data_IF_870757827606
#
_entry.id   IF_870757827606
#
_cell.length_a   1.000
_cell.length_b   1.000
_cell.length_c   1.000
_cell.angle_alpha   90.00
_cell.angle_beta   90.00
_cell.angle_gamma   90.00
#
_symmetry.space_group_name_H-M   'P 1'
#
loop_
_entity.id
_entity.type
_entity.pdbx_description
1 polymer ?
#
# COMPACT_ATOMS: atom_id res chain seq x y z
N UNK A 1 6.27 2.42 13.06
CA UNK A 1 6.24 3.89 12.35
C UNK A 1 5.10 4.66 12.88
N UNK A 2 3.92 4.09 12.59
CA UNK A 2 2.48 5.44 12.86
C UNK A 2 1.90 4.47 13.76
N UNK A 3 2.15 3.76 14.80
CA UNK A 3 1.32 3.35 16.23
C UNK A 3 0.67 3.17 16.50
N UNK A 4 0.24 1.81 15.12
CA UNK A 4 -0.53 0.71 15.06
C UNK A 4 -0.04 -0.29 16.34
N UNK A 5 -0.94 -0.72 16.78
CA UNK A 5 -0.43 -1.92 17.88
C UNK A 5 -1.29 -2.62 17.76
N UNK A 6 -0.59 -4.59 18.31
CA UNK A 6 -1.40 -5.80 18.38
C UNK A 6 -0.58 -6.50 19.38
N UNK A 7 -1.82 -6.78 20.49
CA UNK A 7 -1.16 -7.61 21.13
C UNK A 7 -1.24 -9.11 20.99
N UNK A 8 -0.26 -9.86 21.81
CA UNK A 8 0.75 -10.59 21.76
C UNK A 8 0.42 -11.49 23.35
N UNK A 9 -0.77 -11.83 23.91
CA UNK A 9 -0.85 -12.40 24.81
C UNK A 9 -0.03 -14.06 25.13
N UNK A 10 0.45 -14.46 24.07
CA UNK A 10 1.13 -16.20 24.16
C UNK A 10 2.75 -15.25 24.08
N UNK A 11 2.84 -14.70 23.60
CA UNK A 11 4.45 -13.88 24.05
C UNK A 11 5.58 -14.96 25.01
N UNK A 12 4.40 -14.35 26.24
CA UNK A 12 5.83 -15.37 27.77
C UNK A 12 5.02 -16.74 28.26
N UNK A 13 3.87 -17.60 26.77
CA UNK A 13 3.67 -18.77 27.33
C UNK A 13 4.51 -19.68 27.15
N UNK A 14 3.92 -20.84 28.47
CA UNK A 14 5.15 -21.84 29.04
C UNK A 14 5.28 -22.80 27.49
N UNK A 15 4.25 -23.28 26.95
CA UNK A 15 4.35 -23.96 25.76
C UNK A 15 4.89 -22.81 24.61
N UNK A 16 5.55 -24.14 24.22
CA UNK A 16 6.67 -23.98 23.12
C UNK A 16 6.11 -23.19 21.95
N UNK A 17 5.04 -24.23 21.52
CA UNK A 17 4.23 -23.90 19.57
C UNK A 17 3.54 -22.55 20.14
N UNK A 18 2.97 -22.21 21.20
CA UNK A 18 2.31 -20.68 21.42
C UNK A 18 3.33 -19.82 20.89
N UNK A 19 4.19 -19.75 21.99
CA UNK A 19 5.27 -18.81 22.52
C UNK A 19 6.09 -18.47 21.17
N UNK A 20 6.55 -19.57 20.52
CA UNK A 20 6.88 -19.56 18.89
C UNK A 20 6.11 -18.93 18.00
N UNK A 21 4.66 -18.74 18.08
CA UNK A 21 4.09 -18.43 17.07
C UNK A 21 4.24 -16.78 17.75
N UNK A 22 3.77 -16.71 18.82
CA UNK A 22 4.22 -14.74 19.41
C UNK A 22 5.28 -14.57 18.83
N UNK A 23 6.38 -15.08 19.03
CA UNK A 23 7.72 -14.30 18.79
C UNK A 23 7.20 -14.17 17.13
N UNK A 24 7.65 -15.01 16.03
CA UNK A 24 7.06 -14.71 14.66
C UNK A 24 6.19 -13.67 14.45
N UNK A 25 5.11 -13.88 15.39
CA UNK A 25 3.90 -12.47 14.50
C UNK A 25 4.40 -11.05 15.21
N UNK A 26 5.17 -11.15 16.53
CA UNK A 26 5.76 -10.30 16.38
C UNK A 26 7.06 -9.72 15.91
N UNK A 27 7.73 -10.01 14.82
CA UNK A 27 8.63 -10.03 14.04
C UNK A 27 8.23 -9.60 13.48
N UNK A 28 6.96 -10.01 12.41
CA UNK A 28 6.17 -10.32 11.23
C UNK A 28 5.34 -9.01 10.85
N UNK A 29 4.61 -8.43 12.57
CA UNK A 29 3.70 -7.61 12.79
C UNK A 29 3.99 -5.95 12.57
N UNK A 30 4.68 -5.59 12.70
CA UNK A 30 6.06 -4.31 12.97
C UNK A 30 6.12 -4.13 10.92
N UNK A 31 6.75 -5.31 10.22
CA UNK A 31 7.32 -5.06 8.78
C UNK A 31 5.87 -4.94 7.76
N UNK A 32 4.62 -6.28 8.25
CA UNK A 32 3.05 -6.51 7.49
C UNK A 32 2.26 -4.97 7.67
N UNK A 33 2.86 -4.42 8.97
CA UNK A 33 1.66 -3.93 9.52
C UNK A 33 2.22 -2.65 9.49
N UNK A 34 3.51 -1.72 8.40
CA UNK A 34 4.06 -0.61 8.25
C UNK A 34 3.50 -0.23 6.91
N UNK A 35 3.87 -1.64 5.98
CA UNK A 35 3.22 -1.23 4.46
C UNK A 35 1.71 -1.41 4.82
N UNK A 36 1.07 -1.91 5.30
CA UNK A 36 -0.23 -1.81 5.50
C UNK A 36 -0.69 -0.15 5.76
N UNK A 37 0.17 0.36 6.80
CA UNK A 37 -0.12 1.69 7.06
C UNK A 37 0.17 2.33 5.48
N UNK A 38 1.34 2.40 5.05
CA UNK A 38 2.34 3.08 3.87
C UNK A 38 0.76 3.31 2.76
N UNK A 39 0.28 1.89 1.84
CA UNK A 39 -0.58 1.61 1.20
C UNK A 39 -1.85 2.81 1.62
N UNK A 40 -2.35 2.51 2.63
CA UNK A 40 -3.79 3.56 2.94
C UNK A 40 -3.56 4.79 3.14
N UNK A 41 -2.13 5.19 3.56
CA UNK A 41 -1.92 6.69 3.44
C UNK A 41 -1.65 7.14 1.54
N UNK A 42 -1.14 6.24 0.63
CA UNK A 42 -1.43 5.94 -0.35
C UNK A 42 -2.41 6.12 -1.35
N UNK A 43 -3.29 5.36 -0.80
CA UNK A 43 -4.83 5.58 -1.40
C UNK A 43 -5.29 7.10 -1.05
N UNK A 44 -5.15 7.64 0.27
CA UNK A 44 -5.93 8.47 0.43
C UNK A 44 -5.31 9.67 0.25
N UNK A 45 -4.09 9.86 -0.66
CA UNK A 45 -3.46 10.87 -0.71
C UNK A 45 -3.66 10.57 -2.93
N UNK A 46 -3.66 9.85 -3.11
CA UNK A 46 -4.05 9.51 -4.50
C UNK A 46 -5.20 10.16 -4.90
N UNK A 47 -6.85 9.53 -3.96
CA UNK A 47 -7.90 9.74 -4.57
C UNK A 47 -8.17 11.54 -4.00
N UNK A 48 -7.34 12.11 -3.18
CA UNK A 48 -7.41 13.15 -2.95
C UNK A 48 -6.58 14.36 -4.47
N UNK A 49 -5.48 13.64 -4.59
CA UNK A 49 -4.73 14.04 -5.79
C UNK A 49 -5.62 14.13 -7.17
N UNK A 50 -6.68 13.08 -7.15
CA UNK A 50 -7.76 13.19 -8.80
C UNK A 50 -9.12 13.71 -8.42
N UNK A 51 -9.02 13.93 -7.39
CA UNK A 51 -10.29 14.96 -6.50
C UNK A 51 -9.79 16.48 -6.98
N UNK A 52 -8.76 16.88 -6.41
CA UNK A 52 -8.19 18.45 -6.50
C UNK A 52 -7.91 18.34 -8.02
N UNK A 53 -7.39 17.51 -8.68
CA UNK A 53 -7.18 17.26 -10.59
C UNK A 53 -8.14 17.62 -11.45
N UNK A 54 -9.57 17.02 -10.76
CA UNK A 54 -10.54 17.14 -11.59
C UNK A 54 -10.67 15.95 -12.80
N UNK A 55 -10.30 14.68 -11.91
CA UNK A 55 -10.04 13.40 -12.93
C UNK A 55 -11.28 13.00 -13.34
N UNK A 56 -12.07 12.58 -13.91
CA UNK A 56 -12.37 11.24 -14.16
C UNK A 56 -12.28 9.59 -13.61
N UNK A 57 -11.13 9.50 -13.87
CA UNK A 57 -10.49 8.10 -13.44
C UNK A 57 -10.38 8.12 -12.13
N UNK A 58 -10.98 6.78 -11.24
CA UNK A 58 -10.87 6.52 -10.28
C UNK A 58 -10.16 5.26 -9.86
N UNK A 59 -9.82 5.10 -8.46
CA UNK A 59 -9.57 3.84 -7.41
C UNK A 59 -10.59 3.21 -7.70
N UNK A 60 -10.45 2.15 -8.24
CA UNK A 60 -11.36 0.65 -8.42
C UNK A 60 -10.87 -0.59 -7.16
N UNK A 61 -9.47 -1.23 -6.58
CA UNK A 61 -9.47 -1.63 -6.21
C UNK A 61 -8.11 -1.67 -5.36
N UNK A 62 -7.50 -2.42 -4.31
CA UNK A 62 -6.04 -2.34 -3.58
C UNK A 62 -6.04 -3.85 -3.35
N UNK A 63 -4.68 -4.49 -3.48
CA UNK A 63 -4.41 -5.92 -3.29
C UNK A 63 -3.08 -6.09 -2.98
N UNK A 64 -2.81 -6.11 -1.79
CA UNK A 64 -2.04 -5.94 -1.08
C UNK A 64 -0.93 -4.83 -0.80
N UNK A 65 -0.12 -4.38 -1.95
CA UNK A 65 0.83 -3.39 -2.21
C UNK A 65 0.68 -2.99 -3.45
N UNK A 66 -0.59 -3.12 -4.27
CA UNK A 66 -1.25 -2.73 -5.40
C UNK A 66 -2.04 -1.86 -5.03
N UNK A 67 -2.43 -0.97 -6.07
CA UNK A 67 -3.40 0.06 -6.71
C UNK A 67 -3.95 -0.45 -7.86
N UNK A 68 -5.38 -0.83 -8.11
CA UNK A 68 -6.42 -0.79 -9.61
C UNK A 68 -6.87 0.30 -9.42
N UNK A 69 -6.81 0.98 -10.81
CA UNK A 69 -7.37 1.85 -11.06
C UNK A 69 -8.11 2.25 -12.36
N UNK A 70 -9.57 2.06 -12.77
CA UNK A 70 -9.79 2.82 -14.25
C UNK A 70 -9.64 3.61 -14.52
N UNK A 71 -8.90 4.26 -16.06
CA UNK A 71 -8.58 5.14 -16.28
C UNK A 71 -8.92 5.85 -17.49
N UNK A 72 -9.44 7.02 -17.80
CA UNK A 72 -9.90 7.60 -18.98
C UNK A 72 -8.51 7.96 -20.00
N UNK A 73 -8.74 7.64 -21.21
CA UNK A 73 -7.36 7.22 -21.75
C UNK A 73 -6.63 8.37 -22.27
N UNK A 74 -7.37 9.57 -22.20
CA UNK A 74 -7.15 10.76 -22.45
C UNK A 74 -6.18 11.88 -21.09
N UNK A 75 -6.24 11.11 -19.83
CA UNK A 75 -5.84 11.24 -18.56
C UNK A 75 -4.90 10.34 -18.24
N UNK A 76 -4.54 9.03 -19.61
CA UNK A 76 -3.25 8.00 -18.36
C UNK A 76 -2.33 8.64 -18.19
N UNK A 77 -1.19 9.26 -19.13
CA UNK A 77 0.06 9.93 -18.79
C UNK A 77 0.31 10.92 -17.26
N UNK A 78 -0.72 11.43 -17.39
CA UNK A 78 -1.22 12.74 -15.88
C UNK A 78 -1.43 11.21 -14.73
N UNK A 79 -2.59 10.15 -15.26
CA UNK A 79 -2.50 9.74 -13.83
C UNK A 79 -1.51 8.60 -13.36
N UNK A 80 -1.14 8.37 -14.46
CA UNK A 80 0.90 7.56 -13.89
C UNK A 80 1.60 8.30 -13.64
N UNK A 81 1.68 9.24 -13.82
CA UNK A 81 3.33 10.21 -12.96
C UNK A 81 2.26 10.72 -11.79
N UNK A 82 0.89 10.66 -11.85
CA UNK A 82 0.32 11.09 -10.31
C UNK A 82 0.13 9.90 -9.42
N UNK A 83 -0.14 8.82 -9.65
CA UNK A 83 0.81 7.49 -9.42
C UNK A 83 1.78 7.35 -8.73
N UNK A 84 3.08 7.73 -9.64
CA UNK A 84 4.23 7.14 -9.36
C UNK A 84 4.61 8.32 -8.40
N UNK A 85 4.35 9.29 -8.52
CA UNK A 85 5.30 10.30 -7.54
C UNK A 85 4.42 10.17 -6.57
N UNK A 86 3.23 10.51 -6.36
CA UNK A 86 2.37 10.32 -4.86
C UNK A 86 2.68 9.05 -3.85
N UNK A 87 3.03 7.74 -4.74
CA UNK A 87 3.24 6.49 -3.99
C UNK A 87 4.61 6.30 -3.58
N UNK A 88 5.38 6.95 -4.22
CA UNK A 88 6.53 6.97 -3.42
C UNK A 88 7.33 8.27 -2.62
N UNK A 89 6.71 8.94 -2.68
CA UNK A 89 6.49 10.09 -1.52
C UNK A 89 5.17 9.59 -0.22
N UNK A 90 4.57 9.32 -0.37
CA UNK A 90 3.61 9.31 0.60
C UNK A 90 4.78 8.91 1.89
N UNK A 91 5.92 9.02 2.17
CA UNK A 91 5.92 8.05 3.53
C UNK A 91 7.98 8.65 3.09
N UNK A 92 8.76 8.79 4.55
CA UNK A 92 9.60 9.09 4.36
C UNK A 92 10.61 7.61 5.13
N UNK A 93 11.61 7.50 4.25
CA UNK A 93 12.19 6.27 4.74
C UNK A 93 13.58 6.23 4.43
N UNK A 94 14.38 5.36 5.52
CA UNK A 94 15.93 5.22 5.14
C UNK A 94 16.43 5.16 3.28
N UNK A 95 15.02 3.86 3.20
CA UNK A 95 15.75 3.48 1.59
C UNK A 95 14.62 4.00 0.72
N UNK A 96 14.62 4.10 -0.42
CA UNK A 96 13.65 4.84 -1.35
C UNK A 96 12.10 3.99 -1.76
N UNK A 97 11.51 3.98 -1.50
CA UNK A 97 9.90 3.30 -1.84
C UNK A 97 9.96 3.81 -3.43
N UNK A 98 10.26 2.60 -4.31
CA UNK A 98 9.93 2.67 -6.22
C UNK A 98 8.36 1.46 -6.35
N UNK A 99 7.76 2.28 -7.08
CA UNK A 99 6.39 2.10 -7.89
C UNK A 99 6.55 1.79 -9.18
N UNK A 100 6.84 0.65 -9.31
CA UNK A 100 6.18 -0.08 -11.20
C UNK A 100 4.31 0.30 -11.35
N UNK A 101 4.00 1.31 -12.68
CA UNK A 101 3.06 0.97 -12.87
C UNK A 101 2.75 0.35 -14.86
N UNK A 102 1.89 0.27 -14.75
CA UNK A 102 1.95 -0.57 -15.71
C UNK A 102 0.23 -0.29 -16.21
N UNK A 103 -0.17 -0.44 -17.94
CA UNK A 103 -1.39 -0.10 -18.03
C UNK A 103 -2.19 -1.21 -18.94
N UNK A 104 -3.06 -1.73 -18.92
CA UNK A 104 -3.57 -2.66 -20.25
C UNK A 104 -5.21 -2.09 -20.45
N UNK A 105 -6.42 -2.86 -21.37
CA UNK A 105 -7.38 -2.75 -21.55
C UNK A 105 -7.93 -3.30 -20.46
N UNK A 106 -7.49 -4.65 -20.34
CA UNK A 106 -7.84 -5.07 -18.79
C UNK A 106 -6.45 -5.59 -18.18
N UNK A 107 -6.92 -6.22 -16.85
CA UNK A 107 -6.81 -6.33 -15.66
C UNK A 107 -5.55 -7.53 -16.34
N UNK A 108 -5.83 -8.88 -16.29
CA UNK A 108 -5.21 -9.94 -17.07
C UNK A 108 -3.77 -9.48 -17.83
N UNK A 109 -3.99 -8.64 -18.77
CA UNK A 109 -3.06 -8.32 -19.33
C UNK A 109 -2.19 -7.38 -18.74
N UNK A 110 -2.07 -6.76 -17.31
CA UNK A 110 -1.51 -6.02 -16.89
C UNK A 110 -0.01 -6.98 -16.86
N UNK A 111 1.76 -6.62 -16.76
CA UNK A 111 2.47 -7.40 -17.07
C UNK A 111 3.30 -6.38 -15.82
#
# INVERSE_FOLDING_TARGET
>A
MFGRQRELPDINSRNFNRRSFAERTAMNTPIQGTAADIIKLAMNQVEKKLEDGNFTSRLLLQVHDELVLEVVNSELEAVEELLRSTMQSVVELQVPLIVDVHHAENWALVK
#
